data_IF_109752709545
#
_entry.id   IF_109752709545
#
_cell.length_a   1.000
_cell.length_b   1.000
_cell.length_c   1.000
_cell.angle_alpha   90.00
_cell.angle_beta   90.00
_cell.angle_gamma   90.00
#
_symmetry.space_group_name_H-M   'P 1'
#
loop_
_entity.id
_entity.type
_entity.pdbx_description
1 polymer ?
#
# COMPACT_ATOMS: atom_id res chain seq x y z
N UNK A 1 -4.61 -16.70 3.73
CA UNK A 1 -4.78 -16.21 4.87
C UNK A 1 -4.37 -14.72 5.46
N UNK A 2 -5.12 -14.02 5.68
CA UNK A 2 -4.43 -12.55 5.90
C UNK A 2 -3.23 -12.75 6.57
N UNK A 3 -1.75 -11.93 6.34
CA UNK A 3 -0.56 -12.59 6.61
C UNK A 3 -0.92 -12.13 8.75
N UNK A 4 -0.75 -12.82 9.26
CA UNK A 4 -0.39 -12.70 11.09
C UNK A 4 -1.93 -12.41 11.81
N UNK A 5 -3.06 -12.27 10.84
CA UNK A 5 -4.31 -11.91 11.71
C UNK A 5 -5.40 -13.10 11.94
N UNK A 6 -5.79 -13.58 12.59
CA UNK A 6 -7.27 -14.07 12.86
C UNK A 6 -8.15 -13.46 12.50
N UNK A 7 -8.98 -14.66 11.77
CA UNK A 7 -10.04 -14.70 11.02
C UNK A 7 -10.94 -13.40 11.78
N UNK A 8 -11.52 -13.34 12.78
CA UNK A 8 -12.37 -12.52 13.70
C UNK A 8 -11.51 -10.74 13.22
N UNK A 9 -10.35 -10.38 13.38
CA UNK A 9 -9.33 -9.55 13.56
C UNK A 9 -9.56 -8.75 11.95
N UNK A 10 -9.25 -9.66 11.07
CA UNK A 10 -9.60 -9.84 9.34
C UNK A 10 -11.38 -8.93 9.15
N UNK A 11 -11.67 -9.33 9.80
CA UNK A 11 -13.31 -9.43 9.75
C UNK A 11 -13.78 -7.83 10.18
N UNK A 12 -12.95 -7.46 11.01
CA UNK A 12 -13.55 -6.59 11.92
C UNK A 12 -12.67 -5.21 11.60
N UNK A 13 -11.35 -5.32 10.21
CA UNK A 13 -11.21 -4.39 9.74
C UNK A 13 -12.13 -3.70 8.30
N UNK A 14 -13.01 -2.52 8.75
CA UNK A 14 -13.73 -1.99 7.55
C UNK A 14 -13.01 -1.26 6.32
N UNK A 15 -11.96 -0.84 6.63
CA UNK A 15 -11.16 -0.19 5.76
C UNK A 15 -10.13 -0.82 4.82
N UNK A 16 -10.85 -0.53 3.36
CA UNK A 16 -9.93 -1.20 2.06
C UNK A 16 -8.80 -1.08 1.99
N UNK A 17 -7.72 0.03 2.72
CA UNK A 17 -6.31 0.34 2.19
C UNK A 17 -5.97 -0.89 3.90
N UNK A 18 -6.15 -0.61 4.74
CA UNK A 18 -5.77 -0.78 6.08
C UNK A 18 -6.02 -3.20 5.63
N UNK A 19 -6.48 -3.12 4.86
CA UNK A 19 -7.01 -5.20 4.77
C UNK A 19 -5.95 -5.05 3.63
N UNK A 20 -5.43 -4.57 2.92
CA UNK A 20 -4.60 -4.54 1.64
C UNK A 20 -3.04 -4.71 2.08
N UNK A 21 -2.57 -4.22 3.14
CA UNK A 21 -1.62 -4.42 4.06
C UNK A 21 -1.52 -5.84 4.52
N UNK A 22 -2.81 -6.25 4.59
CA UNK A 22 -2.28 -7.95 5.32
C UNK A 22 -2.90 -8.83 4.22
N UNK A 23 -3.37 -8.32 2.91
CA UNK A 23 -3.52 -9.08 2.02
C UNK A 23 -1.87 -9.33 1.67
N UNK A 24 -1.35 -8.16 1.42
CA UNK A 24 0.02 -7.73 0.38
C UNK A 24 1.23 -8.64 1.46
N UNK A 25 1.65 -9.47 0.78
CA UNK A 25 3.02 -10.02 1.52
C UNK A 25 4.11 -8.44 1.58
N UNK A 26 5.03 -8.94 2.60
CA UNK A 26 5.91 -7.66 3.21
C UNK A 26 6.58 -7.42 1.74
N UNK A 27 7.35 -7.98 1.28
CA UNK A 27 8.38 -7.68 0.02
C UNK A 27 7.29 -6.71 -0.56
N UNK A 28 6.12 -6.98 -0.88
CA UNK A 28 5.37 -5.91 -2.35
C UNK A 28 4.42 -4.35 -1.34
N UNK A 29 4.99 -4.51 -0.23
CA UNK A 29 4.09 -3.23 0.17
C UNK A 29 4.70 -2.01 0.01
N UNK A 30 5.63 -1.79 -0.45
CA UNK A 30 6.51 -0.55 -0.59
C UNK A 30 5.30 -0.24 -1.99
N UNK A 31 5.83 -1.12 -2.59
CA UNK A 31 4.53 -0.78 -4.26
C UNK A 31 3.25 -0.70 -4.13
N UNK A 32 2.91 -0.75 -3.06
CA UNK A 32 1.49 -0.84 -2.18
C UNK A 32 1.28 0.85 -2.14
N UNK A 33 2.21 1.32 -1.47
CA UNK A 33 1.72 2.49 -0.87
C UNK A 33 2.09 3.47 -1.79
N UNK A 34 2.60 3.24 -2.91
CA UNK A 34 3.09 4.70 -3.72
C UNK A 34 1.73 4.37 -4.74
N UNK A 35 0.60 3.62 -4.64
CA UNK A 35 -0.50 3.35 -5.58
C UNK A 35 -1.56 4.16 -4.83
N UNK A 36 -1.75 4.57 -3.60
CA UNK A 36 -2.49 5.20 -2.53
C UNK A 36 -2.45 6.34 -2.54
N UNK A 37 -3.47 7.37 -2.33
CA UNK A 37 -3.55 8.77 -1.94
C UNK A 37 -3.13 9.25 -1.01
N UNK A 38 -2.13 10.54 -0.53
CA UNK A 38 -1.67 10.76 0.65
C UNK A 38 -3.17 10.84 1.62
N UNK A 39 -4.17 10.94 1.48
CA UNK A 39 -5.58 10.98 2.33
C UNK A 39 -5.70 9.43 2.57
N UNK A 40 -5.85 8.72 1.86
CA UNK A 40 -6.24 7.14 1.72
C UNK A 40 -5.08 6.28 3.30
N UNK A 41 -3.55 6.80 2.64
CA UNK A 41 -2.67 6.67 3.78
C UNK A 41 -2.81 7.13 4.60
N UNK A 42 -3.55 8.32 5.08
CA UNK A 42 -3.22 8.67 6.22
C UNK A 42 -4.31 8.61 6.78
N UNK A 43 -5.58 8.15 6.46
CA UNK A 43 -7.37 7.19 7.44
C UNK A 43 -6.83 6.31 7.55
N UNK A 44 -5.60 5.68 6.89
CA UNK A 44 -5.43 3.40 7.39
C UNK A 44 -4.46 3.51 8.60
N UNK A 45 -3.39 4.88 8.79
CA UNK A 45 -2.88 4.87 9.80
C UNK A 45 -4.07 4.43 11.40
N UNK A 46 -4.73 5.37 11.69
CA UNK A 46 -5.85 5.24 13.16
C UNK A 46 -6.27 3.72 13.25
N UNK A 47 -6.40 2.95 11.95
CA UNK A 47 -7.04 1.75 12.02
C UNK A 47 -5.93 0.28 12.26
N UNK A 48 -4.89 0.64 11.70
CA UNK A 48 -3.85 -0.12 11.58
C UNK A 48 -3.04 -0.31 13.01
N UNK A 49 -3.50 1.17 13.69
CA UNK A 49 -2.51 1.17 15.00
C UNK A 49 -3.67 0.58 16.40
N UNK A 50 -4.78 0.27 15.82
CA UNK A 50 -5.96 -0.79 16.51
C UNK A 50 -5.86 -2.37 16.21
N UNK A 51 -4.70 -2.31 15.15
CA UNK A 51 -4.38 -3.77 15.04
C UNK A 51 -3.06 -4.55 15.26
N UNK A 52 -3.03 -5.11 16.08
CA UNK A 52 -1.50 -6.32 16.44
C UNK A 52 -0.76 -6.32 14.98
N UNK A 53 0.57 -6.24 15.09
CA UNK A 53 1.33 -6.41 14.27
C UNK A 53 1.53 -5.32 13.03
N UNK A 54 1.05 -4.31 13.06
CA UNK A 54 0.91 -2.92 12.31
C UNK A 54 2.10 -1.97 12.10
N UNK A 55 2.80 -1.64 13.33
CA UNK A 55 4.03 -1.10 13.42
C UNK A 55 4.96 -0.80 12.16
N UNK A 56 5.45 -2.44 11.34
CA UNK A 56 6.01 -2.38 10.33
C UNK A 56 5.05 -1.46 8.98
N UNK A 57 4.01 -1.75 8.85
CA UNK A 57 3.00 -1.04 8.09
C UNK A 57 2.36 0.13 8.21
N UNK A 58 2.85 0.62 9.48
CA UNK A 58 2.21 2.08 10.01
C UNK A 58 3.95 3.12 9.28
N UNK A 59 5.00 1.82 10.26
CA UNK A 59 6.25 3.24 9.84
C UNK A 59 6.31 2.93 8.29
N UNK A 60 6.00 2.42 6.97
CA UNK A 60 6.10 2.10 5.94
C UNK A 60 5.23 3.62 5.40
N UNK A 61 3.72 3.40 5.42
CA UNK A 61 2.93 4.79 5.42
C UNK A 61 3.70 5.91 5.49
N UNK A 62 4.66 5.61 7.16
CA UNK A 62 4.60 7.27 7.27
C UNK A 62 6.07 7.50 6.63
N UNK A 63 6.58 7.32 6.17
CA UNK A 63 8.06 7.00 5.37
C UNK A 63 7.60 7.29 3.50
N UNK A 64 6.24 6.88 3.22
CA UNK A 64 6.18 7.69 1.96
C UNK A 64 5.48 8.83 2.61
N UNK A 65 5.07 9.12 3.33
CA UNK A 65 4.19 10.66 3.55
C UNK A 65 5.35 11.38 3.57
N UNK A 66 6.61 11.24 4.09
CA UNK A 66 7.45 11.80 4.26
C UNK A 66 8.21 12.06 3.22
N UNK A 67 8.18 11.08 2.02
CA UNK A 67 8.88 11.17 1.16
C UNK A 67 8.18 11.78 0.17
N UNK A 68 6.42 12.01 0.30
CA UNK A 68 6.14 12.90 -0.89
C UNK A 68 6.00 14.40 -0.30
N UNK A 69 6.08 14.56 1.20
CA UNK A 69 6.32 15.97 1.58
C UNK A 69 7.79 16.41 1.24
N UNK A 70 9.07 15.53 0.72
CA UNK A 70 10.50 16.45 0.64
C UNK A 70 10.12 16.77 -1.09
N UNK A 71 10.75 17.65 -1.91
CA UNK A 71 10.84 18.08 -2.90
C UNK A 71 11.35 17.29 -3.56
N UNK A 72 10.87 15.99 -4.65
CA UNK A 72 11.51 15.35 -5.16
C UNK A 72 12.80 15.74 -6.29
N UNK A 73 13.64 15.31 -6.21
CA UNK A 73 14.80 14.94 -7.27
C UNK A 73 14.66 13.47 -7.63
N UNK A 74 14.14 13.18 -8.73
CA UNK A 74 13.44 11.99 -8.99
C UNK A 74 13.75 11.21 -10.39
N UNK A 75 14.08 10.70 -10.47
CA UNK A 75 13.70 9.21 -11.88
C UNK A 75 14.26 8.44 -11.86
N UNK A 76 15.52 8.52 -11.99
CA UNK A 76 16.71 7.19 -12.21
C UNK A 76 16.31 6.00 -10.66
N UNK A 77 16.45 6.48 -9.57
CA UNK A 77 16.29 5.33 -8.21
C UNK A 77 15.31 4.94 -7.94
N UNK A 78 14.38 5.20 -8.91
CA UNK A 78 12.76 4.33 -8.78
C UNK A 78 12.83 3.21 -9.55
N UNK A 79 13.38 3.44 -10.82
CA UNK A 79 13.19 2.77 -12.24
C UNK A 79 14.38 1.51 -11.51
N UNK A 80 15.94 2.07 -11.16
CA UNK A 80 16.86 0.88 -10.50
C UNK A 80 15.55 0.01 -9.64
N UNK A 81 14.90 0.40 -8.13
CA UNK A 81 14.43 -0.24 -7.25
C UNK A 81 13.44 -1.13 -8.27
N UNK A 82 12.91 -0.25 -8.83
CA UNK A 82 11.40 -1.55 -9.72
C UNK A 82 12.44 -2.72 -10.19
N UNK A 83 13.51 -2.95 -10.72
CA UNK A 83 14.29 -4.11 -11.31
C UNK A 83 14.32 -5.02 -10.28
N UNK A 84 15.38 -4.57 -9.14
CA UNK A 84 15.56 -5.33 -7.80
C UNK A 84 14.14 -6.36 -7.59
N UNK A 85 13.14 -5.62 -7.19
CA UNK A 85 11.35 -5.56 -6.83
C UNK A 85 10.86 -7.11 -7.63
N UNK A 86 11.17 -6.99 -9.14
CA UNK A 86 10.23 -7.56 -10.17
C UNK A 86 11.19 -8.32 -10.57
N UNK A 87 12.02 -9.72 -10.92
CA UNK A 87 12.50 -10.66 -11.92
C UNK A 87 12.47 -9.90 -13.73
N UNK A 88 11.57 -9.16 -13.88
CA UNK A 88 11.48 -8.67 -15.37
C UNK A 88 10.70 -7.23 -15.08
N UNK A 89 10.97 -6.32 -16.41
CA UNK A 89 10.02 -5.21 -16.50
C UNK A 89 8.78 -5.19 -16.57
N UNK A 90 8.07 -6.87 -16.76
CA UNK A 90 7.38 -7.15 -17.52
C UNK A 90 6.16 -7.21 -16.30
N UNK A 91 6.75 -8.06 -15.32
CA UNK A 91 5.94 -8.63 -13.68
C UNK A 91 5.56 -7.21 -13.33
N UNK A 92 7.26 -6.27 -13.34
CA UNK A 92 6.28 -4.53 -12.78
C UNK A 92 5.42 -4.30 -13.25
N UNK A 93 5.60 -4.19 -14.66
CA UNK A 93 4.25 -3.40 -15.38
C UNK A 93 3.05 -3.93 -15.14
N UNK A 94 3.05 -5.54 -14.77
CA UNK A 94 1.59 -6.05 -14.82
C UNK A 94 0.86 -6.13 -13.09
N UNK A 95 1.59 -6.03 -12.18
CA UNK A 95 1.48 -5.33 -10.90
C UNK A 95 1.38 -4.45 -10.82
N UNK A 96 1.77 -3.35 -11.76
CA UNK A 96 1.46 -1.73 -11.53
C UNK A 96 0.24 -1.60 -12.20
N UNK A 97 -0.09 -2.31 -13.22
CA UNK A 97 -1.56 -2.32 -14.12
C UNK A 97 -2.95 -2.67 -13.32
N UNK A 98 -2.42 -4.30 -12.54
CA UNK A 98 -3.31 -4.52 -11.21
C UNK A 98 -3.47 -3.99 -10.23
N UNK A 99 -2.27 -3.01 -9.71
CA UNK A 99 -2.70 -2.11 -8.81
C UNK A 99 -3.31 -1.04 -8.61
N UNK A 100 -2.98 -0.48 -9.87
CA UNK A 100 -3.59 0.92 -10.16
C UNK A 100 -5.35 0.65 -10.77
N UNK A 101 -5.92 -0.95 -10.74
CA UNK A 101 -7.18 -1.09 -11.13
C UNK A 101 -8.00 -1.79 -10.02
N UNK A 102 -7.31 -2.01 -8.77
CA UNK A 102 -7.18 -2.31 -7.73
C UNK A 102 -7.67 -0.98 -6.83
N UNK A 103 -6.66 -0.04 -7.07
CA UNK A 103 -7.00 1.05 -6.28
C UNK A 103 -8.17 2.17 -6.21
N UNK A 104 -8.07 1.81 -7.82
CA UNK A 104 -9.43 2.82 -8.62
C UNK A 104 -11.10 1.84 -8.16
N UNK A 105 -10.85 0.59 -7.83
CA UNK A 105 -11.91 -0.05 -7.43
C UNK A 105 -11.99 0.00 -5.70
N UNK A 106 -11.35 0.27 -5.59
CA UNK A 106 -11.20 0.79 -4.05
C UNK A 106 -11.90 2.34 -3.77
N UNK A 107 -11.05 2.85 -4.80
CA UNK A 107 -11.67 4.48 -4.94
C UNK A 107 -12.87 4.72 -5.21
N UNK A 108 -13.94 3.78 -5.87
CA UNK A 108 -14.97 3.72 -5.77
C UNK A 108 -16.04 3.25 -4.86
N UNK A 109 -15.51 2.27 -4.23
CA UNK A 109 -16.29 1.65 -3.08
C UNK A 109 -16.40 2.90 -1.66
N UNK A 110 -15.70 3.77 -1.76
CA UNK A 110 -15.13 4.69 -0.95
C UNK A 110 -15.30 5.79 -1.07
N UNK A 111 -16.17 5.83 -2.00
CA UNK A 111 -16.92 7.12 -2.61
C UNK A 111 -16.16 8.35 -3.19
N UNK A 112 -14.70 7.92 -3.29
CA UNK A 112 -13.77 9.12 -3.68
C UNK A 112 -13.84 8.86 -5.41
N UNK A 113 -13.78 10.25 -5.49
CA UNK A 113 -13.88 10.49 -6.97
C UNK A 113 -13.09 9.73 -7.66
N UNK A 114 -13.04 9.47 -9.12
CA UNK A 114 -12.05 8.34 -9.63
C UNK A 114 -11.40 9.63 -10.29
#
# INVERSE_FOLDING_TARGET
MPYGLTKEMWNSIENEVARKFYETPEGLRNALVSGFSTQELTEAIPILEKIPRSKKKINLINKELAERAEPKKLTREIEDKMVVMFKSTLEAEKFRNDWNTTCRDIRKKMGYSA
#
